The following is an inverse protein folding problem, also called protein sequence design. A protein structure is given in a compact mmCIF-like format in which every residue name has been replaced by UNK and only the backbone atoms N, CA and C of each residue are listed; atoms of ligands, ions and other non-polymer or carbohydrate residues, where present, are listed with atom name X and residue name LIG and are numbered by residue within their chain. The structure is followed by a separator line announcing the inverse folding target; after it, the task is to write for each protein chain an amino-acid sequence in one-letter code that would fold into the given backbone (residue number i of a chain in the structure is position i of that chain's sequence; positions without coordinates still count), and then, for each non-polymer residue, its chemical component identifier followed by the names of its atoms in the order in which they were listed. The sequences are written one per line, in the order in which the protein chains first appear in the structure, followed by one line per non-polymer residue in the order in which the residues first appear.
data_IF_747346963720
#
_entry.id   IF_747346963720
#
_cell.length_a   1.000
_cell.length_b   1.000
_cell.length_c   1.000
_cell.angle_alpha   90.00
_cell.angle_beta   90.00
_cell.angle_gamma   90.00
#
_symmetry.space_group_name_H-M   'P 1'
#
loop_
_entity.id
_entity.type
_entity.pdbx_description
1 polymer ?
#
# COMPACT_ATOMS: atom_id res chain seq x y z
N UNK A 1 0.20 -12.14 -10.20
CA UNK A 1 1.21 -12.54 -8.67
C UNK A 1 0.65 -10.94 -7.83
N UNK A 2 -0.12 -11.51 -7.05
CA UNK A 2 -0.39 -10.65 -5.34
C UNK A 2 0.51 -10.04 -4.96
N UNK A 3 0.88 -8.20 -4.46
CA UNK A 3 1.59 -8.05 -3.76
C UNK A 3 2.13 -9.29 -2.56
N UNK A 4 2.80 -9.89 -2.59
CA UNK A 4 3.46 -10.71 -1.94
C UNK A 4 4.95 -10.01 -1.41
N UNK A 5 5.44 -8.67 -2.10
CA UNK A 5 6.74 -8.09 -2.21
C UNK A 5 6.85 -7.18 -0.98
N UNK A 6 6.00 -6.72 0.01
CA UNK A 6 6.05 -6.14 1.39
C UNK A 6 6.23 -7.08 2.27
N UNK A 7 6.66 -7.87 2.36
CA UNK A 7 7.18 -9.42 2.99
C UNK A 7 8.25 -9.23 3.75
N UNK A 8 9.33 -8.63 4.82
CA UNK A 8 10.15 -8.66 4.88
C UNK A 8 11.24 -10.40 5.68
N UNK A 9 11.85 -10.01 5.62
CA UNK A 9 13.13 -10.49 6.59
C UNK A 9 12.57 -10.30 8.25
N UNK A 10 11.69 -10.95 8.58
CA UNK A 10 11.31 -10.94 10.28
C UNK A 10 10.62 -12.06 11.02
N UNK A 11 10.68 -12.29 12.08
CA UNK A 11 9.61 -13.22 12.58
C UNK A 11 8.09 -13.31 12.63
N UNK A 12 7.49 -13.82 11.94
CA UNK A 12 6.08 -13.78 11.68
C UNK A 12 5.46 -13.49 12.66
N UNK A 13 4.22 -12.77 12.82
CA UNK A 13 3.64 -13.15 14.21
C UNK A 13 2.73 -14.09 14.53
N UNK A 14 2.47 -14.62 12.97
CA UNK A 14 1.65 -16.25 13.27
C UNK A 14 1.25 -16.80 14.53
N UNK A 15 -0.14 -15.65 14.51
CA UNK A 15 -1.17 -15.49 15.54
C UNK A 15 -2.56 -14.71 15.34
N UNK A 16 -3.60 -16.06 14.69
CA UNK A 16 -4.72 -15.41 14.06
C UNK A 16 -5.70 -15.17 15.44
N UNK A 17 -7.03 -14.37 14.95
CA UNK A 17 -8.00 -14.22 15.97
C UNK A 17 -9.31 -14.95 15.42
N UNK A 18 -10.05 -15.64 16.17
CA UNK A 18 -11.30 -16.14 15.50
C UNK A 18 -12.49 -15.25 15.53
N UNK A 19 -13.01 -14.52 15.29
CA UNK A 19 -14.62 -13.97 15.71
C UNK A 19 -15.34 -14.51 15.20
N UNK A 20 -17.04 -14.90 16.19
CA UNK A 20 -18.42 -15.69 15.75
C UNK A 20 -17.38 -17.22 15.76
N UNK A 21 -18.04 -17.92 14.96
CA UNK A 21 -17.55 -19.09 14.55
C UNK A 21 -16.21 -19.59 14.64
N UNK A 22 -15.97 -20.33 15.81
CA UNK A 22 -14.42 -21.27 15.73
C UNK A 22 -14.35 -22.43 15.10
N UNK A 23 -13.06 -22.81 14.48
CA UNK A 23 -13.04 -23.83 13.51
C UNK A 23 -13.05 -25.17 14.84
N UNK A 24 -13.45 -26.57 13.99
CA UNK A 24 -13.52 -27.56 14.82
C UNK A 24 -11.66 -27.94 15.23
N UNK A 25 -11.34 -28.79 16.04
CA UNK A 25 -10.39 -29.14 16.78
C UNK A 25 -9.89 -29.88 15.44
N UNK A 26 -10.31 -30.57 14.35
CA UNK A 26 -9.50 -31.05 13.36
C UNK A 26 -9.54 -29.89 12.10
N UNK A 27 -10.26 -28.57 12.02
CA UNK A 27 -9.84 -27.89 11.06
C UNK A 27 -8.89 -26.71 11.51
N UNK A 28 -8.43 -26.88 12.95
CA UNK A 28 -6.92 -25.97 13.72
C UNK A 28 -6.34 -26.73 13.48
N UNK A 29 -5.87 -27.96 13.47
CA UNK A 29 -4.91 -28.76 13.01
C UNK A 29 -4.39 -28.30 11.84
N UNK A 30 -5.14 -27.39 11.07
CA UNK A 30 -4.73 -27.02 9.73
C UNK A 30 -3.84 -25.58 9.60
N UNK A 31 -4.17 -24.64 10.65
CA UNK A 31 -3.48 -24.05 11.21
C UNK A 31 -2.15 -24.19 11.56
N UNK A 32 -1.87 -25.10 12.58
CA UNK A 32 -0.49 -26.13 13.82
C UNK A 32 -0.16 -26.31 12.68
N UNK A 33 -0.29 -27.05 11.54
CA UNK A 33 0.68 -27.55 10.51
C UNK A 33 1.38 -26.56 9.60
N UNK A 34 0.64 -25.08 9.30
CA UNK A 34 1.31 -23.99 9.01
C UNK A 34 2.07 -23.02 9.68
N UNK A 35 2.56 -23.72 11.23
CA UNK A 35 3.22 -22.99 12.29
C UNK A 35 2.70 -21.51 12.72
N UNK A 36 1.16 -21.58 13.18
CA UNK A 36 0.36 -20.38 13.17
C UNK A 36 -0.82 -21.06 14.49
N UNK A 37 0.00 -20.08 15.37
CA UNK A 37 -1.19 -20.09 16.95
C UNK A 37 -2.40 -19.20 16.68
N UNK A 38 -3.54 -19.33 17.55
CA UNK A 38 -4.48 -18.39 17.43
C UNK A 38 -5.25 -18.34 18.70
N UNK A 39 -5.78 -17.39 19.10
CA UNK A 39 -6.47 -16.58 20.02
C UNK A 39 -8.33 -16.93 19.88
N UNK A 40 -8.96 -17.49 21.14
CA UNK A 40 -7.97 -17.92 22.21
C UNK A 40 -7.40 -18.88 22.15
N UNK A 41 -6.37 -19.98 22.58
CA UNK A 41 -6.05 -20.69 22.66
C UNK A 41 -6.57 -22.01 22.84
N UNK A 42 -7.91 -21.85 23.84
CA UNK A 42 -8.66 -23.01 23.78
C UNK A 42 -10.11 -22.92 23.74
N UNK A 43 -10.68 -23.20 23.17
CA UNK A 43 -12.30 -22.94 22.72
C UNK A 43 -13.54 -22.40 23.46
N UNK A 44 -13.08 -21.96 24.67
CA UNK A 44 -13.80 -21.27 25.55
C UNK A 44 -14.23 -20.30 25.35
N UNK A 45 -14.88 -19.92 23.98
CA UNK A 45 -15.61 -18.30 23.30
C UNK A 45 -14.52 -17.39 22.22
N UNK A 46 -15.15 -17.02 21.35
CA UNK A 46 -14.41 -16.24 20.35
C UNK A 46 -13.79 -14.88 21.05
N UNK A 47 -13.12 -14.41 19.58
CA UNK A 47 -12.64 -13.33 20.71
C UNK A 47 -13.42 -11.94 20.53
N UNK A 48 -13.60 -10.97 21.15
CA UNK A 48 -14.54 -10.36 21.48
C UNK A 48 -14.29 -8.50 20.70
N UNK A 49 -15.09 -8.15 20.82
CA UNK A 49 -14.77 -6.85 19.68
C UNK A 49 -13.78 -5.88 20.72
N UNK A 50 -13.94 -5.88 21.77
CA UNK A 50 -13.26 -5.25 22.92
C UNK A 50 -11.91 -5.23 23.03
N UNK A 51 -11.35 -6.87 22.75
CA UNK A 51 -10.00 -7.34 22.33
C UNK A 51 -9.25 -6.75 21.71
N UNK A 52 -9.75 -6.41 20.05
CA UNK A 52 -9.92 -6.34 19.02
C UNK A 52 -9.96 -4.67 19.21
N UNK A 53 -9.87 -3.80 20.57
CA UNK A 53 -9.82 -2.53 19.91
C UNK A 53 -8.46 -2.19 20.77
N UNK A 54 -7.56 -3.24 21.80
CA UNK A 54 -6.31 -2.96 22.57
C UNK A 54 -5.42 -3.07 21.15
N UNK A 55 -4.51 -2.13 21.59
CA UNK A 55 -3.10 -1.98 20.29
C UNK A 55 -2.31 -2.79 20.75
N UNK A 56 -1.75 -4.01 22.16
CA UNK A 56 -1.16 -4.31 21.88
C UNK A 56 -1.44 -6.06 21.69
N UNK A 57 -2.51 -6.24 21.72
CA UNK A 57 -3.47 -7.19 21.25
C UNK A 57 -3.21 -7.28 20.08
N UNK A 58 -4.03 -6.17 18.75
CA UNK A 58 -3.69 -6.33 17.41
C UNK A 58 -2.72 -6.53 17.09
N UNK A 59 -1.69 -5.58 17.85
CA UNK A 59 0.01 -5.73 17.15
C UNK A 59 0.48 -6.72 16.92
N UNK A 60 -0.14 -7.68 18.06
CA UNK A 60 0.60 -9.49 17.89
C UNK A 60 0.33 -10.13 16.64
N UNK A 61 -1.05 -9.33 16.03
CA UNK A 61 -1.97 -10.45 15.47
C UNK A 61 -1.55 -11.05 13.83
N UNK A 62 -1.41 -11.71 13.00
CA UNK A 62 -1.11 -11.46 11.76
C UNK A 62 -2.53 -11.70 10.84
N UNK A 63 -3.30 -11.97 11.18
CA UNK A 63 -5.02 -11.87 10.55
C UNK A 63 -6.03 -12.28 12.05
N UNK A 64 -7.35 -11.70 11.49
CA UNK A 64 -8.82 -12.10 12.11
C UNK A 64 -9.60 -12.44 10.77
N UNK A 65 -9.70 -13.62 10.83
CA UNK A 65 -11.01 -14.83 10.82
C UNK A 65 -12.52 -14.42 11.48
N UNK A 66 -13.43 -13.64 10.80
CA UNK A 66 -14.55 -13.24 11.41
C UNK A 66 -15.86 -14.03 10.29
N UNK A 67 -16.55 -14.87 10.92
CA UNK A 67 -17.81 -15.22 11.07
C UNK A 67 -18.63 -14.78 10.97
N UNK A 68 -19.57 -14.76 10.05
CA UNK A 68 -20.83 -14.09 9.44
C UNK A 68 -21.85 -14.73 10.61
N UNK A 69 -22.55 -14.65 11.58
CA UNK A 69 -23.57 -15.08 12.50
C UNK A 69 -25.10 -15.19 11.35
N UNK A 70 -25.40 -16.20 10.80
CA UNK A 70 -26.62 -16.45 9.74
C UNK A 70 -28.08 -15.62 10.92
N UNK A 71 -28.12 -15.62 12.10
CA UNK A 71 -29.45 -15.52 13.08
C UNK A 71 -29.21 -13.64 12.87
N UNK A 72 -28.16 -12.87 12.54
CA UNK A 72 -27.86 -11.66 12.45
C UNK A 72 -26.59 -11.00 11.81
N UNK A 73 -27.23 -11.17 10.26
CA UNK A 73 -26.31 -10.28 9.14
C UNK A 73 -25.39 -9.38 9.62
N UNK A 74 -26.11 -8.35 10.03
CA UNK A 74 -25.85 -6.94 10.36
C UNK A 74 -24.80 -6.59 11.39
N UNK A 75 -24.73 -7.59 12.58
CA UNK A 75 -23.83 -7.23 13.36
C UNK A 75 -22.47 -6.76 12.60
N UNK A 76 -21.88 -8.13 12.37
CA UNK A 76 -20.31 -8.03 11.78
C UNK A 76 -20.13 -6.95 11.02
N UNK A 77 -21.09 -6.49 10.04
CA UNK A 77 -20.67 -5.45 8.90
C UNK A 77 -20.35 -4.47 10.18
N UNK A 78 -21.34 -3.87 10.84
CA UNK A 78 -21.21 -2.89 12.09
C UNK A 78 -20.02 -2.77 12.56
N UNK A 79 -19.84 -4.42 13.56
CA UNK A 79 -18.26 -4.09 14.06
C UNK A 79 -17.56 -4.11 13.25
N UNK A 80 -16.86 -4.69 11.72
CA UNK A 80 -16.15 -4.67 11.07
C UNK A 80 -15.94 -2.45 10.71
N UNK A 81 -17.06 -1.50 10.49
CA UNK A 81 -16.96 0.00 10.65
C UNK A 81 -16.10 0.12 11.88
N UNK A 82 -16.04 -0.27 12.81
CA UNK A 82 -15.57 0.34 14.42
C UNK A 82 -14.11 -0.23 14.47
N UNK A 83 -13.97 -1.43 13.73
CA UNK A 83 -12.26 -1.64 14.50
C UNK A 83 -11.80 -1.71 13.25
N UNK A 84 -11.98 -2.58 11.98
CA UNK A 84 -11.52 -2.03 10.36
C UNK A 84 -10.72 -1.84 10.43
N UNK A 85 -10.72 -0.37 10.55
CA UNK A 85 -9.51 0.63 9.71
C UNK A 85 -8.21 0.18 10.58
N UNK A 86 -8.24 0.40 12.48
CA UNK A 86 -7.31 0.11 13.11
C UNK A 86 -6.80 -1.03 12.76
N UNK A 87 -7.49 -2.14 12.24
CA UNK A 87 -6.84 -3.28 12.01
C UNK A 87 -6.20 -3.63 11.07
N UNK A 88 -6.37 -2.70 9.55
CA UNK A 88 -5.32 -2.74 8.50
C UNK A 88 -4.56 -1.80 8.74
N UNK A 89 -4.42 -0.74 9.80
CA UNK A 89 -3.18 0.22 9.96
C UNK A 89 -2.43 -0.74 10.68
N UNK A 90 -2.58 -1.45 11.49
CA UNK A 90 -1.71 -2.49 12.27
C UNK A 90 -1.21 -3.64 11.29
N UNK A 91 -1.26 -3.93 9.91
CA UNK A 91 -0.78 -4.85 9.31
C UNK A 91 -1.90 -5.85 9.15
N UNK A 92 -3.09 -6.17 10.30
CA UNK A 92 -4.11 -6.88 10.10
C UNK A 92 -5.04 -7.23 9.31
N UNK A 93 -4.73 -8.41 9.04
CA UNK A 93 -5.66 -9.01 7.67
C UNK A 93 -7.01 -9.37 8.05
N UNK A 94 -8.16 -8.83 7.49
CA UNK A 94 -9.47 -8.96 7.94
C UNK A 94 -10.48 -10.30 6.55
N UNK A 95 -10.06 -10.86 7.44
CA UNK A 95 -10.97 -12.37 6.47
C UNK A 95 -12.30 -12.83 7.15
N UNK A 96 -13.41 -12.48 6.28
CA UNK A 96 -15.18 -12.55 6.40
C UNK A 96 -15.53 -13.90 5.58
N UNK A 97 -16.07 -14.77 6.54
CA UNK A 97 -16.74 -15.99 6.13
C UNK A 97 -18.41 -15.61 6.18
N UNK A 98 -19.04 -15.44 5.14
CA UNK A 98 -19.99 -15.47 4.89
C UNK A 98 -21.14 -16.91 5.72
N UNK A 99 -22.07 -16.20 6.33
CA UNK A 99 -23.00 -17.07 6.89
C UNK A 99 -23.74 -18.01 5.57
N UNK A 100 -23.99 -19.25 5.76
CA UNK A 100 -24.61 -19.72 5.10
C UNK A 100 -26.26 -19.43 4.96
N UNK A 101 -26.61 -19.29 3.26
CA UNK A 101 -27.69 -18.53 2.79
C UNK A 101 -29.14 -19.85 2.76
N UNK A 102 -29.16 -20.47 3.42
CA UNK A 102 -30.66 -21.68 2.88
C UNK A 102 -31.22 -21.29 1.96
N UNK A 103 -31.33 -19.82 1.77
CA UNK A 103 -32.46 -19.49 1.01
C UNK A 103 -31.77 -19.41 -0.37
N UNK A 104 -30.33 -19.47 -0.71
CA UNK A 104 -29.19 -18.90 -1.70
C UNK A 104 -30.01 -17.19 -2.11
N UNK A 105 -30.26 -16.33 -1.63
CA UNK A 105 -30.77 -14.64 -1.52
C UNK A 105 -29.35 -13.67 -2.09
N UNK A 106 -28.22 -14.18 -1.72
CA UNK A 106 -26.94 -13.34 -1.83
C UNK A 106 -27.03 -12.43 -1.32
N UNK A 107 -27.99 -12.84 0.29
CA UNK A 107 -28.16 -11.74 1.14
C UNK A 107 -26.91 -11.41 2.00
N UNK A 108 -26.26 -12.71 2.58
CA UNK A 108 -25.06 -12.51 3.10
C UNK A 108 -23.89 -11.80 3.22
N UNK A 109 -23.99 -11.72 1.57
CA UNK A 109 -22.52 -11.22 0.79
C UNK A 109 -22.81 -9.71 0.49
N UNK A 110 -24.58 -9.48 -0.09
CA UNK A 110 -24.82 -7.81 -0.33
C UNK A 110 -24.37 -6.54 0.91
N UNK A 111 -24.73 -7.40 2.23
CA UNK A 111 -25.08 -6.57 3.63
C UNK A 111 -23.70 -6.40 3.77
N UNK A 112 -22.46 -7.32 3.64
CA UNK A 112 -20.92 -7.08 3.95
C UNK A 112 -20.27 -5.93 2.86
N UNK A 113 -21.05 -6.33 1.47
CA UNK A 113 -20.04 -5.55 0.48
C UNK A 113 -20.42 -3.75 0.73
N UNK A 114 -22.06 -3.75 0.49
CA UNK A 114 -22.49 -2.63 1.12
C UNK A 114 -22.21 -1.30 2.17
N UNK A 115 -21.85 -2.18 2.89
CA UNK A 115 -21.18 -1.90 4.80
C UNK A 115 -19.36 -1.34 4.32
N UNK A 116 -18.80 -2.56 3.77
CA UNK A 116 -17.49 -2.25 3.38
C UNK A 116 -17.19 -1.03 2.37
N UNK A 117 -18.09 -0.38 1.49
CA UNK A 117 -18.37 0.26 1.32
C UNK A 117 -18.78 1.56 1.44
N UNK A 118 -19.56 1.95 2.29
CA UNK A 118 -20.16 2.59 3.13
C UNK A 118 -18.54 2.95 4.16
N UNK A 119 -17.90 2.37 4.43
CA UNK A 119 -16.67 2.64 5.59
C UNK A 119 -15.19 2.61 4.72
N UNK A 120 -15.61 3.01 3.15
CA UNK A 120 -14.30 2.78 2.50
C UNK A 120 -13.29 1.98 3.07
N UNK A 121 -13.46 0.54 3.00
CA UNK A 121 -12.74 -0.23 3.77
C UNK A 121 -12.31 -0.68 2.32
N UNK A 122 -10.69 -1.27 2.47
CA UNK A 122 -10.21 -1.97 1.24
C UNK A 122 -10.24 -3.02 1.30
N UNK A 123 -10.78 -3.36 -0.19
CA UNK A 123 -11.64 -5.13 0.20
C UNK A 123 -11.55 -5.82 -1.38
N UNK A 124 -11.46 -6.63 -0.91
CA UNK A 124 -10.85 -7.95 -2.65
C UNK A 124 -12.29 -9.26 -2.20
N UNK A 125 -11.75 -10.03 -3.06
CA UNK A 125 -12.48 -11.09 -3.92
C UNK A 125 -14.13 -10.79 -4.38
N UNK A 126 -14.16 -9.02 -4.39
CA UNK A 126 -15.39 -8.64 -5.20
C UNK A 126 -15.52 -9.25 -6.60
N UNK A 127 -16.91 -9.78 -6.70
CA UNK A 127 -17.49 -9.46 -7.85
C UNK A 127 -17.44 -8.72 -9.16
N UNK A 128 -17.32 -8.87 -10.48
CA UNK A 128 -16.96 -7.63 -11.31
C UNK A 128 -18.16 -6.83 -11.53
N UNK A 129 -19.59 -7.31 -10.81
CA UNK A 129 -20.22 -6.11 -10.68
C UNK A 129 -20.36 -5.60 -9.07
N UNK A 130 -19.80 -6.18 -8.20
CA UNK A 130 -19.39 -5.04 -6.94
C UNK A 130 -18.05 -4.23 -6.91
N UNK A 131 -16.99 -4.91 -7.67
CA UNK A 131 -15.92 -4.29 -8.38
C UNK A 131 -16.20 -2.62 -8.72
N UNK A 132 -17.07 -2.57 -9.69
CA UNK A 132 -17.42 -1.63 -10.81
C UNK A 132 -18.39 -0.78 -9.73
N UNK A 133 -18.80 -1.30 -8.81
CA UNK A 133 -19.61 -0.18 -7.79
C UNK A 133 -18.87 0.51 -6.94
N UNK A 134 -17.59 0.22 -6.88
CA UNK A 134 -16.19 1.02 -6.16
C UNK A 134 -16.48 2.23 -6.84
N UNK A 135 -16.03 3.47 -5.99
CA UNK A 135 -15.61 4.82 -6.48
C UNK A 135 -14.37 4.88 -6.95
N UNK A 136 -14.02 5.42 -8.41
CA UNK A 136 -12.88 5.29 -8.96
C UNK A 136 -11.68 5.35 -8.33
N UNK A 137 -11.72 6.11 -7.65
CA UNK A 137 -10.90 7.10 -6.80
C UNK A 137 -10.36 5.91 -5.48
N UNK A 138 -11.21 4.88 -5.28
CA UNK A 138 -10.33 3.95 -3.98
C UNK A 138 -10.77 2.41 -5.04
N UNK A 139 -11.28 2.79 -6.38
CA UNK A 139 -10.61 1.34 -6.80
C UNK A 139 -9.29 0.89 -7.24
N UNK A 140 -8.84 -0.37 -6.38
CA UNK A 140 -7.46 -0.53 -6.47
C UNK A 140 -6.91 -1.36 -7.98
N UNK A 141 -7.04 -2.79 -7.71
CA UNK A 141 -6.39 -3.33 -8.70
C UNK A 141 -7.38 -4.42 -9.18
N UNK A 142 -8.33 -4.27 -10.36
CA UNK A 142 -9.43 -5.32 -10.19
C UNK A 142 -8.61 -6.91 -10.40
N UNK A 143 -9.61 -7.94 -9.57
CA UNK A 143 -8.76 -9.36 -9.23
C UNK A 143 -7.35 -9.45 -8.73
N UNK A 144 -6.89 -8.12 -7.79
CA UNK A 144 -5.32 -8.57 -7.05
C UNK A 144 -6.14 -8.06 -5.83
N UNK A 145 -5.33 -8.49 -4.60
CA UNK A 145 -5.48 -8.32 -3.66
C UNK A 145 -3.74 -7.90 -3.04
N UNK A 146 -4.19 -6.99 -2.65
CA UNK A 146 -3.28 -5.85 -2.05
C UNK A 146 -3.72 -5.44 -0.42
N UNK A 147 -2.22 -6.18 0.23
CA UNK A 147 -2.30 -6.19 1.70
C UNK A 147 -2.24 -4.87 2.27
N UNK A 148 -2.60 -4.78 3.48
CA UNK A 148 -3.74 -5.34 4.23
C UNK A 148 -4.88 -4.84 3.43
N UNK A 149 -5.78 -5.68 3.79
CA UNK A 149 -7.16 -5.45 3.45
C UNK A 149 -8.57 -6.44 3.84
N UNK A 150 -10.16 -6.37 3.82
CA UNK A 150 -10.95 -7.38 3.94
C UNK A 150 -11.11 -8.40 2.68
N UNK A 151 -10.91 -9.26 3.40
CA UNK A 151 -11.25 -10.17 2.18
C UNK A 151 -12.52 -11.44 2.29
N UNK A 152 -13.25 -11.66 1.62
CA UNK A 152 -14.47 -12.05 1.56
C UNK A 152 -14.53 -13.79 1.14
N UNK A 153 -14.55 -14.64 2.33
CA UNK A 153 -14.83 -15.77 2.10
C UNK A 153 -15.46 -16.49 1.46
N UNK A 154 -15.72 -17.09 0.26
CA UNK A 154 -17.14 -17.71 -0.18
C UNK A 154 -17.66 -18.85 1.21
N UNK A 155 -19.12 -19.34 1.04
CA UNK A 155 -19.38 -20.03 1.75
C UNK A 155 -18.89 -21.43 1.71
N UNK A 156 -18.51 -21.75 0.72
CA UNK A 156 -18.06 -23.00 0.05
C UNK A 156 -16.76 -23.51 0.37
N UNK A 157 -15.99 -22.40 0.54
CA UNK A 157 -14.56 -22.59 1.14
C UNK A 157 -14.35 -23.87 2.03
N UNK A 158 -13.13 -24.84 2.26
CA UNK A 158 -13.10 -25.79 3.31
C UNK A 158 -11.95 -25.11 4.00
N UNK A 159 -12.07 -24.78 5.50
CA UNK A 159 -11.34 -24.65 6.31
C UNK A 159 -9.60 -24.98 6.35
N UNK A 160 -9.43 -25.87 4.75
CA UNK A 160 -8.45 -26.24 4.73
C UNK A 160 -7.79 -25.15 3.46
N UNK A 161 -8.69 -24.84 2.92
CA UNK A 161 -8.48 -23.64 1.73
C UNK A 161 -8.39 -22.43 2.29
N UNK A 162 -8.85 -21.85 3.84
CA UNK A 162 -8.87 -21.17 4.53
C UNK A 162 -7.61 -20.69 4.91
N UNK A 163 -6.77 -22.15 5.62
CA UNK A 163 -5.95 -22.28 6.40
C UNK A 163 -4.71 -21.77 5.29
N UNK A 164 -4.45 -22.21 4.20
CA UNK A 164 -3.67 -22.10 3.06
C UNK A 164 -3.69 -20.87 2.54
N UNK A 165 -4.94 -20.08 2.32
CA UNK A 165 -5.41 -18.51 2.10
C UNK A 165 -4.91 -17.59 2.87
N UNK A 166 -4.77 -17.70 3.80
CA UNK A 166 -4.71 -17.12 5.36
C UNK A 166 -3.12 -17.30 5.58
N UNK A 167 -2.33 -18.28 5.63
CA UNK A 167 -1.04 -18.07 5.95
C UNK A 167 -0.15 -18.49 5.12
N UNK A 168 -0.47 -18.53 3.51
CA UNK A 168 0.23 -17.96 2.70
C UNK A 168 0.78 -16.34 2.60
N UNK A 169 -0.18 -15.30 3.43
CA UNK A 169 0.23 -14.43 3.48
C UNK A 169 0.23 -13.42 4.77
N UNK A 170 1.49 -13.93 5.69
CA UNK A 170 1.64 -13.08 6.61
C UNK A 170 1.97 -11.83 7.08
N UNK A 171 1.74 -10.90 8.52
CA UNK A 171 2.22 -9.80 8.13
C UNK A 171 3.13 -9.45 7.68
N UNK A 172 3.36 -7.86 7.43
CA UNK A 172 4.71 -7.45 7.86
C UNK A 172 5.64 -6.82 9.13
N UNK A 173 6.59 -6.67 8.86
CA UNK A 173 7.09 -6.38 10.38
C UNK A 173 6.27 -6.08 11.26
N UNK A 174 6.92 -6.09 12.37
CA UNK A 174 5.89 -5.42 13.60
C UNK A 174 6.43 -3.74 13.62
N UNK A 175 5.75 -3.43 13.84
CA UNK A 175 6.15 -1.49 14.04
C UNK A 175 7.68 -1.40 15.54
N UNK A 176 7.84 -0.69 14.96
CA UNK A 176 8.76 -0.52 15.86
C UNK A 176 8.02 0.60 16.99
N UNK A 177 8.00 0.38 18.23
CA UNK A 177 7.42 1.11 18.97
C UNK A 177 8.09 2.14 19.66
N UNK A 178 9.42 2.06 19.45
CA UNK A 178 10.72 3.34 19.95
C UNK A 178 11.07 4.13 19.03
N UNK A 179 10.44 3.79 17.74
CA UNK A 179 11.26 5.02 16.75
C UNK A 179 11.05 6.05 17.08
N UNK A 180 12.38 7.35 17.09
CA UNK A 180 11.66 8.41 17.16
C UNK A 180 12.18 9.32 16.06
N UNK A 181 10.75 9.82 15.95
CA UNK A 181 10.75 11.47 14.66
C UNK A 181 9.80 11.99 15.18
N UNK A 182 9.46 13.62 14.73
CA UNK A 182 9.39 14.36 14.53
C UNK A 182 7.72 14.38 14.45
N UNK A 183 6.91 13.74 15.23
CA UNK A 183 5.14 13.54 14.65
C UNK A 183 4.81 14.91 14.84
N UNK A 184 4.93 15.98 15.34
CA UNK A 184 4.38 17.07 14.78
C UNK A 184 5.01 18.03 13.35
N UNK A 185 5.80 17.53 13.20
CA UNK A 185 6.04 17.66 11.65
C UNK A 185 4.73 17.62 10.64
N UNK A 186 4.63 15.83 10.96
CA UNK A 186 3.61 15.12 9.96
C UNK A 186 2.22 15.83 10.39
N UNK A 187 2.03 16.16 11.62
CA UNK A 187 0.50 16.45 12.42
C UNK A 187 0.08 17.87 11.79
N UNK A 188 1.74 18.71 11.67
CA UNK A 188 1.74 20.36 10.28
C UNK A 188 0.99 20.32 9.66
N UNK A 189 1.95 19.13 8.74
CA UNK A 189 2.10 18.90 7.26
C UNK A 189 0.83 18.39 6.91
N UNK A 190 0.45 18.11 7.33
CA UNK A 190 -0.95 17.20 7.08
C UNK A 190 -2.25 17.24 7.43
N UNK A 191 -2.40 17.92 8.76
CA UNK A 191 -3.45 18.07 9.72
C UNK A 191 -3.61 16.58 10.86
N UNK A 192 -4.36 16.89 11.31
CA UNK A 192 -5.22 15.68 12.31
C UNK A 192 -5.51 14.76 11.48
N UNK A 193 -6.15 14.95 10.38
CA UNK A 193 -7.10 13.69 9.88
C UNK A 193 -6.14 12.77 9.09
N UNK A 194 -6.49 11.65 9.97
CA UNK A 194 -5.52 10.25 9.56
C UNK A 194 -3.97 10.06 9.94
N UNK A 195 -3.78 11.37 11.17
CA UNK A 195 -2.28 11.39 11.54
C UNK A 195 -1.83 9.85 11.93
N UNK A 196 -2.67 9.60 13.15
CA UNK A 196 -2.41 8.19 13.47
C UNK A 196 -2.14 6.89 12.44
N UNK A 197 -2.59 6.91 11.63
CA UNK A 197 -2.33 5.98 10.21
C UNK A 197 -0.88 6.33 10.07
N UNK A 198 -0.39 7.44 9.58
CA UNK A 198 0.58 8.27 8.91
C UNK A 198 1.84 7.69 9.65
N UNK A 199 1.57 7.94 11.68
CA UNK A 199 2.76 7.24 12.33
C UNK A 199 2.78 5.65 12.25
N UNK A 200 1.68 5.15 12.02
CA UNK A 200 1.73 3.71 12.01
C UNK A 200 2.52 3.00 10.69
N UNK A 201 2.23 3.75 9.96
CA UNK A 201 3.30 3.94 8.23
C UNK A 201 4.37 3.77 8.14
N UNK A 202 4.89 4.70 9.05
CA UNK A 202 6.07 5.34 9.17
C UNK A 202 7.12 3.92 10.25
N UNK A 203 6.07 3.90 11.49
CA UNK A 203 6.51 2.94 12.45
C UNK A 203 6.90 1.82 11.67
N UNK A 204 5.70 1.13 10.96
CA UNK A 204 5.83 -0.18 10.13
C UNK A 204 7.06 -0.01 9.03
N UNK A 205 7.64 1.21 7.82
CA UNK A 205 8.47 0.87 7.36
C UNK A 205 9.33 1.27 7.60
N UNK A 206 9.77 1.61 8.87
CA UNK A 206 11.10 1.82 9.43
C UNK A 206 11.05 1.01 11.14
N UNK A 207 10.76 -0.24 10.36
CA UNK A 207 10.05 -1.38 11.86
C UNK A 207 11.94 -1.58 12.50
N UNK A 208 12.97 -1.52 11.60
CA UNK A 208 14.56 -1.80 12.22
C UNK A 208 15.76 -0.54 12.70
N UNK A 209 14.36 0.70 12.40
CA UNK A 209 15.39 1.95 12.93
C UNK A 209 14.94 2.74 13.97
N UNK A 210 16.28 2.96 14.61
CA UNK A 210 16.05 3.75 16.34
C UNK A 210 15.01 4.97 16.14
N UNK A 211 15.54 5.75 14.89
CA UNK A 211 15.46 7.25 14.87
C UNK A 211 15.38 7.37 13.54
N UNK A 212 14.55 8.12 13.13
CA UNK A 212 14.15 8.82 11.34
C UNK A 212 14.37 10.42 11.58
N UNK A 213 14.79 11.05 10.85
CA UNK A 213 14.63 12.77 10.25
C UNK A 213 13.56 12.78 9.44
N UNK A 214 12.80 13.42 9.06
CA UNK A 214 12.59 13.91 7.97
C UNK A 214 12.20 15.27 7.65
N UNK A 215 12.49 15.47 6.24
CA UNK A 215 12.73 16.78 5.96
C UNK A 215 11.98 17.03 4.33
N UNK A 216 11.16 17.61 4.45
CA UNK A 216 9.52 17.67 3.76
C UNK A 216 10.47 18.10 2.08
N UNK A 217 10.26 17.69 1.13
CA UNK A 217 10.75 17.88 -0.61
C UNK A 217 9.49 18.91 -1.26
N UNK A 218 9.64 19.84 -1.38
CA UNK A 218 8.75 20.42 -2.23
C UNK A 218 8.92 20.55 -3.77
N UNK A 219 7.85 20.71 -4.57
CA UNK A 219 8.30 20.68 -6.00
C UNK A 219 7.98 19.74 -6.81
N UNK A 220 6.71 18.55 -5.72
CA UNK A 220 6.45 17.39 -7.04
C UNK A 220 4.80 17.91 -7.47
N UNK A 221 4.66 17.14 -8.70
CA UNK A 221 3.59 17.65 -9.52
C UNK A 221 2.41 16.84 -8.56
N UNK A 222 2.55 15.89 -8.11
CA UNK A 222 1.16 15.00 -7.60
C UNK A 222 1.07 15.60 -6.43
N UNK A 223 1.27 16.36 -5.13
CA UNK A 223 0.32 17.30 -4.75
C UNK A 223 0.95 16.12 -3.28
N UNK A 224 1.23 15.12 -3.11
CA UNK A 224 1.20 14.17 -2.23
C UNK A 224 2.44 14.48 -1.70
N UNK A 225 2.92 14.86 -0.11
CA UNK A 225 4.13 15.41 0.26
C UNK A 225 5.26 13.99 0.28
N UNK A 226 6.07 14.49 -0.15
CA UNK A 226 7.18 13.25 0.23
C UNK A 226 8.67 14.11 0.78
N UNK A 227 9.59 13.31 1.38
CA UNK A 227 10.04 13.52 2.46
C UNK A 227 11.81 12.98 2.21
N UNK A 228 13.01 13.74 2.48
CA UNK A 228 13.58 12.76 2.49
C UNK A 228 13.85 12.25 4.30
N UNK A 229 14.18 11.44 3.89
CA UNK A 229 14.23 10.00 5.20
C UNK A 229 15.11 9.50 5.78
N UNK A 230 16.46 10.59 6.88
CA UNK A 230 17.70 10.03 7.38
C UNK A 230 17.16 9.16 8.69
N UNK A 231 17.49 7.52 8.09
CA UNK A 231 17.08 5.99 8.92
C UNK A 231 18.56 5.93 9.66
N UNK A 232 18.44 5.78 11.14
CA UNK A 232 18.98 5.54 11.45
C UNK A 232 18.93 4.26 12.10
N UNK A 233 19.95 2.95 11.57
CA UNK A 233 19.64 1.67 11.93
C UNK A 233 19.73 1.22 13.65
N UNK A 234 18.77 0.07 14.03
CA UNK A 234 18.74 0.11 15.48
C UNK A 234 20.47 -0.94 15.53
N UNK A 235 21.13 -1.14 16.77
CA UNK A 235 22.18 -1.79 17.28
C UNK A 235 22.08 -2.67 16.66
N UNK A 236 22.84 -3.33 15.75
CA UNK A 236 23.05 -5.04 15.23
C UNK A 236 22.82 -5.56 14.10
N UNK A 237 22.30 -4.30 13.53
CA UNK A 237 22.30 -4.60 11.59
C UNK A 237 23.27 -4.42 10.79
N UNK A 238 24.17 -3.15 11.29
CA UNK A 238 25.64 -2.68 11.06
C UNK A 238 26.40 -3.86 11.62
N UNK A 239 27.38 -4.63 10.59
CA UNK A 239 28.34 -5.62 11.27
C UNK A 239 29.12 -4.75 12.18
N UNK A 240 28.97 -5.97 13.22
CA UNK A 240 30.08 -5.02 14.23
C UNK A 240 31.33 -4.84 14.02
N UNK A 241 31.72 -4.04 13.74
CA UNK A 241 33.20 -3.14 13.32
C UNK A 241 32.86 -1.85 12.70
N UNK A 242 31.92 -1.13 12.32
CA UNK A 242 31.20 -0.26 11.30
C UNK A 242 30.73 1.12 12.59
N UNK A 243 31.94 1.65 13.42
CA UNK A 243 31.91 2.47 14.42
C UNK A 243 31.27 4.04 13.42
N UNK A 244 29.85 3.55 13.41
CA UNK A 244 28.74 4.94 13.29
C UNK A 244 28.02 4.36 12.55
N UNK A 245 26.75 4.65 13.45
CA UNK A 245 25.13 5.03 12.66
C UNK A 245 24.91 5.88 11.32
N UNK A 246 25.49 5.29 10.82
CA UNK A 246 25.10 6.54 9.55
C UNK A 246 23.86 6.09 8.65
N UNK A 247 23.20 7.53 9.05
CA UNK A 247 22.17 7.34 8.75
C UNK A 247 21.45 7.09 7.07
N UNK A 248 20.69 5.94 6.64
CA UNK A 248 20.42 5.54 5.89
C UNK A 248 19.52 6.77 4.93
N UNK A 249 19.83 6.81 3.89
CA UNK A 249 19.15 8.06 3.15
C UNK A 249 18.25 7.39 2.09
N UNK A 250 16.69 7.70 2.39
CA UNK A 250 15.32 6.81 1.54
C UNK A 250 15.00 8.43 0.92
N UNK A 251 14.03 9.10 0.00
CA UNK A 251 12.90 8.86 0.00
C UNK A 251 11.77 8.13 0.27
N UNK A 252 10.59 9.01 0.94
CA UNK A 252 9.63 8.23 1.54
C UNK A 252 7.87 8.96 1.14
N UNK A 253 7.38 8.47 0.89
CA UNK A 253 6.18 9.23 -0.37
C UNK A 253 5.02 8.39 0.63
N UNK A 254 4.09 9.70 1.08
CA UNK A 254 2.91 9.75 2.12
C UNK A 254 2.09 9.84 1.75
N UNK A 255 0.40 9.54 1.45
CA UNK A 255 -0.39 9.89 0.69
C UNK A 255 -1.68 8.76 0.67
N UNK A 256 -2.77 9.19 -0.13
CA UNK A 256 -3.60 8.12 0.05
C UNK A 256 -3.48 6.59 -0.65
N UNK A 257 -4.10 5.70 -0.32
CA UNK A 257 -3.66 4.64 -0.56
C UNK A 257 -3.63 3.96 -2.12
N UNK A 258 -4.93 4.77 -2.70
CA UNK A 258 -5.17 3.94 -4.24
C UNK A 258 -3.62 5.02 -5.58
N UNK A 259 -3.62 6.53 -4.74
CA UNK A 259 -2.59 6.89 -5.04
C UNK A 259 -0.95 6.22 -5.17
N UNK A 260 -1.09 6.26 -4.07
CA UNK A 260 0.29 4.86 -3.79
C UNK A 260 0.56 3.53 -4.27
N UNK A 261 -0.67 2.87 -4.26
CA UNK A 261 -0.88 1.69 -5.56
C UNK A 261 -0.26 1.71 -6.99
N UNK A 262 -0.71 2.70 -6.96
CA UNK A 262 -1.00 3.58 -8.82
C UNK A 262 0.71 3.68 -9.06
N UNK A 263 1.40 4.50 -8.55
CA UNK A 263 2.61 5.00 -8.26
C UNK A 263 4.02 3.70 -8.19
N UNK A 264 3.42 2.64 -7.06
CA UNK A 264 4.20 1.37 -6.89
C UNK A 264 4.01 0.55 -8.55
N UNK A 265 2.56 0.42 -8.86
CA UNK A 265 2.81 -0.42 -10.36
C UNK A 265 3.25 0.47 -11.50
N UNK A 266 3.04 1.78 -11.56
CA UNK A 266 4.37 2.44 -12.35
C UNK A 266 6.01 1.82 -12.13
N UNK A 267 6.41 1.97 -11.14
CA UNK A 267 7.65 1.44 -10.84
C UNK A 267 7.52 0.43 -11.39
N UNK A 268 7.16 -0.34 -11.31
CA UNK A 268 7.34 -2.24 -11.11
C UNK A 268 6.80 -2.43 -12.62
N UNK A 269 6.05 -1.87 -12.77
CA UNK A 269 5.90 -1.98 -14.57
C UNK A 269 6.65 -1.60 -15.48
N UNK A 270 6.93 -0.03 -15.33
CA UNK A 270 7.84 1.15 -16.43
C UNK A 270 9.13 1.02 -15.80
N UNK A 271 9.50 1.80 -14.76
CA UNK A 271 10.35 2.21 -14.27
C UNK A 271 11.63 1.32 -13.98
N UNK A 272 11.31 -0.33 -13.33
CA UNK A 272 12.14 -1.38 -13.25
C UNK A 272 12.67 -2.13 -14.61
N UNK A 273 11.95 -2.07 -15.34
CA UNK A 273 12.24 -2.96 -16.41
C UNK A 273 13.27 -2.02 -18.12
N UNK A 274 12.61 -0.97 -17.40
CA UNK A 274 13.22 0.14 -18.98
C UNK A 274 14.44 0.85 -17.88
N UNK A 275 14.43 1.03 -16.52
CA UNK A 275 15.53 1.70 -16.61
C UNK A 275 16.63 1.56 -15.84
N UNK A 276 17.88 1.37 -16.21
CA UNK A 276 19.39 1.10 -15.54
C UNK A 276 19.24 1.39 -14.11
N UNK A 277 19.98 0.09 -13.35
CA UNK A 277 19.49 0.67 -11.95
C UNK A 277 20.51 1.56 -11.53
N UNK A 278 21.43 1.98 -11.88
CA UNK A 278 22.62 3.30 -11.63
C UNK A 278 22.08 4.65 -12.01
N UNK A 279 20.92 4.23 -12.89
CA UNK A 279 20.23 5.80 -13.43
C UNK A 279 18.97 6.21 -12.70
N UNK A 280 18.06 5.39 -11.62
CA UNK A 280 17.25 6.12 -11.06
C UNK A 280 16.91 5.52 -9.64
N UNK A 281 15.82 6.11 -9.05
CA UNK A 281 15.64 5.55 -7.54
C UNK A 281 15.28 4.17 -7.66
N UNK A 282 15.79 3.26 -6.89
CA UNK A 282 14.59 2.02 -6.52
C UNK A 282 13.90 1.91 -5.35
N UNK A 283 13.22 1.52 -5.78
CA UNK A 283 12.18 1.14 -4.34
C UNK A 283 12.58 -0.12 -3.25
N UNK A 284 12.53 0.80 -2.10
CA UNK A 284 12.82 -0.38 -0.76
C UNK A 284 11.21 -1.15 -0.56
N UNK A 285 10.92 -2.22 -1.39
CA UNK A 285 9.69 -2.69 -1.43
C UNK A 285 9.67 -3.59 0.14
N UNK A 286 10.87 -3.78 0.70
CA UNK A 286 10.36 -3.78 1.95
C UNK A 286 10.04 -2.74 2.95
N UNK A 287 10.03 -1.65 2.46
CA UNK A 287 9.30 -0.59 3.71
C UNK A 287 8.10 0.19 2.98
N UNK A 288 7.71 -0.29 1.47
CA UNK A 288 6.39 0.31 1.40
C UNK A 288 5.57 -0.38 1.57
N UNK A 289 4.64 -0.07 2.28
CA UNK A 289 3.43 -0.52 3.16
C UNK A 289 2.03 0.32 3.00
N UNK A 290 0.93 -0.28 2.98
CA UNK A 290 -0.34 0.38 2.76
C UNK A 290 -1.50 0.06 4.73
N UNK A 291 -1.98 0.84 4.88
CA UNK A 291 -3.17 1.36 5.77
C UNK A 291 -4.34 0.83 5.17
N UNK A 292 -5.39 1.64 6.07
CA UNK A 292 -7.02 1.54 5.68
C UNK A 292 -6.60 2.32 4.60
N UNK A 293 -6.45 3.87 4.37
CA UNK A 293 -6.87 4.47 3.61
C UNK A 293 -5.65 5.37 2.85
N UNK A 294 -4.41 5.32 3.51
CA UNK A 294 -3.32 5.86 3.11
C UNK A 294 -2.19 4.87 2.98
N UNK A 295 -0.83 5.06 2.47
CA UNK A 295 -0.06 4.38 1.93
C UNK A 295 1.14 4.80 2.00
N UNK A 296 2.17 4.25 2.29
CA UNK A 296 3.79 4.70 1.96
C UNK A 296 4.59 4.02 0.98
N UNK A 297 5.33 4.67 0.29
CA UNK A 297 6.28 4.67 -0.73
C UNK A 297 7.41 5.17 -0.32
N UNK A 298 8.49 3.86 -0.33
CA UNK A 298 9.99 4.13 -0.09
C UNK A 298 10.93 3.90 -0.67
N UNK A 299 11.66 4.55 -1.10
CA UNK A 299 13.17 3.85 -2.02
C UNK A 299 14.19 4.57 -1.96
N UNK A 300 15.38 4.85 -2.19
CA UNK A 300 16.77 5.15 -1.95
C UNK A 300 16.66 6.86 -2.82
N UNK A 301 17.25 7.50 -2.01
CA UNK A 301 17.33 8.93 -2.05
C UNK A 301 18.74 9.13 -3.20
N UNK A 302 18.67 9.71 -4.24
CA UNK A 302 19.21 10.29 -5.12
C UNK A 302 19.58 11.47 -4.60
N UNK A 303 20.84 11.52 -3.87
CA UNK A 303 21.71 12.60 -3.73
C UNK A 303 22.55 13.73 -4.58
N UNK A 304 22.26 15.05 -4.49
CA UNK A 304 22.23 15.55 -5.73
C UNK A 304 21.54 15.95 -7.16
N UNK A 305 20.24 15.28 -7.31
CA UNK A 305 19.19 15.20 -7.76
C UNK A 305 19.03 16.43 -8.20
N UNK A 306 18.84 17.17 -9.50
CA UNK A 306 18.49 18.62 -9.95
C UNK A 306 16.89 18.27 -10.53
N UNK A 307 15.89 19.18 -10.32
CA UNK A 307 14.82 19.25 -11.38
C UNK A 307 15.23 19.58 -12.79
N UNK A 308 14.73 19.04 -13.83
CA UNK A 308 15.03 19.45 -15.04
C UNK A 308 14.54 20.89 -15.56
N UNK A 309 13.63 21.30 -14.75
CA UNK A 309 13.29 23.00 -14.87
C UNK A 309 14.58 23.57 -14.47
N UNK A 310 14.93 23.41 -13.09
CA UNK A 310 16.46 24.50 -12.89
C UNK A 310 17.18 24.13 -13.82
N UNK A 311 17.79 22.80 -13.87
CA UNK A 311 18.89 22.87 -15.09
C UNK A 311 18.45 23.63 -16.45
N UNK A 312 17.46 23.54 -16.97
CA UNK A 312 16.86 24.56 -17.87
C UNK A 312 17.00 25.66 -17.52
N UNK A 313 16.41 26.98 -16.53
CA UNK A 313 16.38 27.37 -16.31
C UNK A 313 18.26 28.22 -16.11
N UNK A 314 19.08 27.45 -15.54
CA UNK A 314 20.21 27.01 -15.50
C UNK A 314 21.40 27.29 -16.99
N UNK A 315 20.86 26.78 -17.82
CA UNK A 315 21.18 26.29 -19.14
C UNK A 315 22.05 25.21 -19.22
N UNK A 316 22.10 24.27 -18.06
CA UNK A 316 22.61 23.08 -18.28
C UNK A 316 21.51 22.01 -18.45
N UNK A 317 20.66 22.26 -18.85
CA UNK A 317 20.21 20.98 -19.88
C UNK A 317 19.85 20.27 -20.87
N UNK A 318 20.65 20.79 -21.56
CA UNK A 318 21.03 19.95 -23.17
C UNK A 318 21.85 18.61 -22.44
N UNK A 319 22.90 18.77 -21.78
CA UNK A 319 23.31 17.18 -21.09
C UNK A 319 22.32 16.16 -20.48
N UNK A 320 21.60 17.24 -19.45
CA UNK A 320 20.70 16.39 -18.80
C UNK A 320 19.85 15.30 -19.39
N UNK A 321 18.82 16.25 -20.94
CA UNK A 321 17.93 15.79 -21.49
C UNK A 321 18.68 14.99 -22.61
N UNK A 322 19.31 15.23 -22.90
CA UNK A 322 20.05 13.80 -23.87
C UNK A 322 20.66 12.87 -22.78
N UNK A 323 21.13 12.37 -21.94
CA UNK A 323 21.41 11.63 -20.78
C UNK A 323 20.08 10.84 -20.25
N UNK A 324 18.98 11.82 -20.46
CA UNK A 324 17.68 11.06 -19.98
C UNK A 324 16.88 10.23 -21.22
N UNK A 325 16.82 10.87 -22.24
CA UNK A 325 16.72 9.93 -23.60
C UNK A 325 17.34 8.88 -23.92
N UNK A 326 18.52 8.89 -24.06
CA UNK A 326 19.44 8.47 -24.82
C UNK A 326 19.90 6.84 -24.12
N UNK A 327 20.01 7.42 -22.66
CA UNK A 327 20.75 6.63 -21.24
C UNK A 327 19.66 6.15 -20.89
N UNK A 328 18.70 6.70 -20.04
CA UNK A 328 18.56 6.23 -18.80
C UNK A 328 16.33 6.15 -19.27
N UNK A 329 16.17 6.52 -20.16
CA UNK A 329 15.12 6.05 -20.95
C UNK A 329 15.33 5.02 -22.43
N UNK A 330 16.60 5.18 -22.53
CA UNK A 330 17.00 4.12 -23.77
C UNK A 330 16.59 3.06 -24.35
N UNK A 331 16.20 2.04 -22.90
CA UNK A 331 15.86 0.79 -22.96
C UNK A 331 14.25 0.57 -23.73
N UNK A 332 13.64 1.82 -23.21
CA UNK A 332 12.17 2.20 -23.73
C UNK A 332 12.07 2.51 -24.92
N UNK A 333 12.53 3.32 -25.25
CA UNK A 333 13.10 3.99 -26.82
C UNK A 333 13.21 3.03 -27.74
N UNK A 334 14.43 2.16 -26.94
CA UNK A 334 14.60 0.83 -28.31
C UNK A 334 13.65 -0.46 -28.56
N UNK A 335 12.10 0.12 -27.99
CA UNK A 335 11.26 -0.66 -27.68
C UNK A 335 10.68 -0.95 -29.17
N UNK A 336 10.77 -1.93 -29.82
CA UNK A 336 9.66 -1.81 -31.53
C UNK A 336 8.33 -1.99 -30.85
N UNK A 337 7.76 -0.80 -30.61
CA UNK A 337 6.66 -0.80 -31.26
C UNK A 337 5.57 -0.51 -32.11
N UNK A 338 4.99 -1.86 -32.06
CA UNK A 338 3.64 -1.31 -33.77
C UNK A 338 3.41 -0.55 -33.71
N UNK A 339 3.71 0.83 -34.74
CA UNK A 339 3.73 1.56 -35.03
C UNK A 339 2.03 2.06 -35.13
N UNK A 340 1.53 2.49 -33.99
CA UNK A 340 0.28 2.72 -34.18
C UNK A 340 0.41 4.65 -33.97
N UNK A 341 0.77 4.50 -35.11
CA UNK A 341 1.74 6.00 -35.41
C UNK A 341 0.06 7.07 -35.52
N UNK A 342 -0.03 7.87 -34.26
CA UNK A 342 -1.02 9.11 -34.04
C UNK A 342 -0.29 10.20 -34.18
N UNK A 343 -0.19 10.91 -34.99
CA UNK A 343 0.72 12.30 -34.74
C UNK A 343 1.07 13.03 -33.68
N UNK A 344 1.62 13.14 -33.59
CA UNK A 344 1.55 14.29 -32.05
C UNK A 344 0.83 15.49 -32.39
N UNK A 345 0.17 15.55 -33.25
CA UNK A 345 -0.48 16.86 -33.59
C UNK A 345 -1.99 16.00 -33.00
N UNK A 346 -2.40 14.40 -33.76
CA UNK A 346 -3.45 14.19 -33.15
C UNK A 346 -3.80 14.00 -31.68
N UNK A 347 -2.55 13.80 -30.91
CA UNK A 347 -2.20 13.67 -29.69
C UNK A 347 -2.82 14.45 -28.86
N UNK A 348 -2.29 15.54 -28.70
CA UNK A 348 -2.59 16.94 -28.73
C UNK A 348 -3.88 17.31 -28.97
N UNK A 349 -4.18 16.95 -30.10
CA UNK A 349 -6.07 17.50 -30.31
C UNK A 349 -6.90 16.62 -29.35
N UNK A 350 -6.39 15.64 -29.44
CA UNK A 350 -7.47 14.66 -28.46
C UNK A 350 -7.09 15.55 -26.90
N UNK A 351 -6.08 15.66 -26.40
CA UNK A 351 -6.17 15.42 -24.90
C UNK A 351 -6.45 17.29 -25.04
N UNK A 352 -6.52 18.06 -25.66
CA UNK A 352 -7.05 19.28 -25.73
C UNK A 352 -8.81 19.46 -25.80
N UNK A 353 -9.29 18.31 -26.41
CA UNK A 353 -10.55 18.03 -26.56
C UNK A 353 -11.17 17.22 -25.84
N UNK A 354 -10.24 16.92 -24.47
CA UNK A 354 -10.75 16.09 -23.23
C UNK A 354 -10.75 17.08 -21.98
N UNK A 355 -9.42 17.90 -22.35
CA UNK A 355 -9.80 18.93 -21.25
C UNK A 355 -10.53 20.63 -21.55
N UNK A 356 -11.77 20.70 -21.39
CA UNK A 356 -12.60 21.29 -22.26
C UNK A 356 -12.14 22.74 -22.43
N UNK A 357 -11.40 23.30 -23.58
CA UNK A 357 -11.23 24.68 -23.75
C UNK A 357 -10.84 25.68 -22.26
N UNK A 358 -9.31 25.57 -22.36
CA UNK A 358 -8.57 26.36 -21.40
C UNK A 358 -7.81 26.64 -22.63
N UNK A 359 -7.73 27.32 -23.43
CA UNK A 359 -6.79 28.03 -24.72
C UNK A 359 -5.07 27.80 -24.09
N UNK A 360 -3.95 27.13 -25.02
CA UNK A 360 -3.35 27.23 -24.61
C UNK A 360 -2.85 27.81 -25.04
N UNK A 361 -2.49 29.45 -25.30
CA UNK A 361 -1.90 30.29 -26.21
C UNK A 361 -0.45 29.70 -26.82
N UNK A 362 -0.34 29.28 -28.14
CA UNK A 362 1.13 28.90 -28.37
C UNK A 362 1.79 30.14 -28.17
N UNK A 363 3.19 30.48 -28.01
CA UNK A 363 4.00 31.67 -27.84
C UNK A 363 4.02 31.57 -29.42
N UNK A 364 4.41 32.60 -29.95
CA UNK A 364 4.35 33.01 -31.22
C UNK A 364 5.83 32.30 -31.63
N UNK A 365 5.62 31.96 -33.12
CA UNK A 365 7.15 31.42 -33.25
C UNK A 365 7.81 32.57 -33.39
N UNK A 366 9.59 32.57 -32.88
CA UNK A 366 10.44 33.60 -32.99
C UNK A 366 11.06 33.46 -34.33
N UNK A 367 11.08 35.18 -34.59
CA UNK A 367 11.31 35.20 -35.93
C UNK A 367 12.49 34.75 -36.18
N UNK A 368 13.16 33.55 -37.33
CA UNK A 368 14.87 33.27 -37.43
C UNK A 368 15.18 34.77 -37.73
N UNK A 369 16.16 35.47 -36.63
CA UNK A 369 16.88 36.56 -36.55
C UNK A 369 18.08 35.51 -37.64
N UNK A 370 18.15 35.71 -39.01
CA UNK A 370 19.22 34.80 -39.30
C UNK A 370 20.39 36.37 -38.98
N UNK A 371 21.38 35.80 -38.10
CA UNK A 371 23.01 36.51 -38.41
C UNK A 371 24.21 35.35 -38.55
#
# INVERSE_FOLDING_TARGET
MAIREFSPEGTPRAKLAFVGEVPSDEDLKRFVERKVTWEPSKANGPVTLDKLRDDDYIAKLDAVIWTQDPKNLKTLPQDLLKVGPRLLDHDVRIYVRLATDEQQTAMPRQVIINQLRKGSLPTANLRPEEWQSVPENLRERENAFLLPCVYIIDTMMSWGDIAALVCDKPAGPLREFELKFDEAALLARFGSDGHDERVMLLKRAFWNCSELQLISIDGGLSGAPVFKAYASLGAGLVQQGAKGAYPHLYFAKIGKRKKIIDEHDEYCGHIFEYVPFYLGPRLRRDRCNLGSTQGILVGDFVEGAESLVSCARGGRCGHAIANLFDKTLGGWRKQQRVDTASSLASYFDKKVAHRGTERVDRPAPRADTAR
#
